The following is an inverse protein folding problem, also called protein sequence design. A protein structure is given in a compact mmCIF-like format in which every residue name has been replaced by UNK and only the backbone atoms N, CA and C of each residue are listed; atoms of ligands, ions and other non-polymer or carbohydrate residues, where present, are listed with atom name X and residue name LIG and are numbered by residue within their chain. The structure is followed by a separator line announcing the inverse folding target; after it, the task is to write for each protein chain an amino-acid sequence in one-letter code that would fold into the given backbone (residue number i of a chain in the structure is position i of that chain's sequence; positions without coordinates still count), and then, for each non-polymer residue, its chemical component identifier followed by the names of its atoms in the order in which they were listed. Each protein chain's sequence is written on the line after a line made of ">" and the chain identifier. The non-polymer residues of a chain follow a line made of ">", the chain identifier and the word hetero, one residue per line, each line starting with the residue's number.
data_IF_483961663848
#
_entry.id   IF_483961663848
#
_cell.length_a   1.000
_cell.length_b   1.000
_cell.length_c   1.000
_cell.angle_alpha   90.00
_cell.angle_beta   90.00
_cell.angle_gamma   90.00
#
_symmetry.space_group_name_H-M   'P 1'
#
loop_
_entity.id
_entity.type
_entity.pdbx_description
1 polymer ?
#
# COMPACT_ATOMS: atom_id res chain seq x y z
N UNK A 1 -42.80 20.47 -0.23
CA UNK A 1 -41.15 20.71 -0.15
C UNK A 1 -41.11 19.05 0.70
N UNK A 2 -40.84 18.17 0.41
CA UNK A 2 -40.91 16.69 0.90
C UNK A 2 -38.78 16.76 1.21
N UNK A 3 -38.53 17.33 2.45
CA UNK A 3 -37.64 17.26 3.39
C UNK A 3 -37.11 15.27 3.17
N UNK A 4 -36.46 15.39 1.80
CA UNK A 4 -35.83 13.87 1.97
C UNK A 4 -34.73 13.80 3.07
N UNK A 5 -34.89 13.28 4.27
CA UNK A 5 -34.26 12.82 5.30
C UNK A 5 -33.07 12.07 4.79
N UNK A 6 -31.69 12.52 4.46
CA UNK A 6 -30.92 12.21 4.17
C UNK A 6 -29.52 11.55 5.28
N UNK A 7 -30.21 10.83 5.90
CA UNK A 7 -29.11 10.51 7.09
C UNK A 7 -28.91 8.96 7.03
N UNK A 8 -28.76 8.12 5.84
CA UNK A 8 -28.44 6.78 5.82
C UNK A 8 -27.30 6.50 6.61
N UNK A 9 -27.68 6.13 7.51
CA UNK A 9 -26.46 5.60 8.40
C UNK A 9 -26.11 4.27 8.34
N UNK A 10 -24.96 4.08 7.42
CA UNK A 10 -24.67 2.65 7.15
C UNK A 10 -23.45 2.10 8.25
N UNK A 11 -24.19 1.28 8.83
CA UNK A 11 -23.79 0.18 9.84
C UNK A 11 -23.35 -0.69 9.40
N UNK A 12 -21.60 -1.28 9.51
CA UNK A 12 -21.43 -2.66 8.83
C UNK A 12 -20.59 -3.04 10.24
N UNK A 13 -21.33 -4.29 10.72
CA UNK A 13 -21.08 -4.92 11.73
C UNK A 13 -20.72 -6.14 11.41
N UNK A 14 -20.40 -6.85 9.99
CA UNK A 14 -19.86 -7.86 10.08
C UNK A 14 -18.50 -7.72 8.19
N UNK A 15 -18.73 -9.19 7.82
CA UNK A 15 -18.12 -9.03 6.58
C UNK A 15 -19.09 -8.71 5.74
N UNK A 16 -18.87 -8.17 4.64
CA UNK A 16 -20.24 -8.28 3.57
C UNK A 16 -19.36 -8.60 2.22
N UNK A 17 -20.14 -9.85 1.64
CA UNK A 17 -19.32 -10.28 0.39
C UNK A 17 -20.02 -10.00 -0.57
N UNK A 18 -19.64 -8.99 -1.63
CA UNK A 18 -20.39 -8.41 -2.63
C UNK A 18 -20.44 -9.52 -4.34
N UNK A 19 -21.25 -10.53 -4.13
CA UNK A 19 -20.48 -11.30 -5.55
C UNK A 19 -21.31 -10.77 -6.82
N UNK A 20 -20.94 -11.06 -7.67
CA UNK A 20 -21.43 -10.24 -8.55
C UNK A 20 -20.66 -10.85 -9.80
N UNK A 21 -21.36 -10.76 -10.88
CA UNK A 21 -20.82 -11.11 -12.64
C UNK A 21 -19.36 -10.00 -12.93
N UNK A 22 -18.69 -10.52 -14.16
CA UNK A 22 -17.80 -9.36 -14.51
C UNK A 22 -18.49 -8.45 -15.32
N UNK A 23 -18.05 -7.01 -14.88
CA UNK A 23 -19.02 -5.94 -15.71
C UNK A 23 -20.66 -5.52 -14.98
N UNK A 24 -20.82 -6.50 -13.91
CA UNK A 24 -21.79 -6.03 -12.28
C UNK A 24 -21.91 -4.46 -12.05
N UNK A 25 -20.76 -3.95 -12.08
CA UNK A 25 -20.57 -2.52 -11.59
C UNK A 25 -19.56 -2.10 -10.07
N UNK A 26 -19.22 -3.54 -9.85
CA UNK A 26 -18.29 -3.42 -8.31
C UNK A 26 -17.22 -2.39 -8.03
N UNK A 27 -16.32 -1.83 -9.41
CA UNK A 27 -15.61 -0.93 -9.32
C UNK A 27 -15.68 0.30 -9.17
N UNK A 28 -17.38 0.49 -10.34
CA UNK A 28 -18.35 1.81 -10.10
C UNK A 28 -18.54 2.16 -8.46
N UNK A 29 -18.90 1.04 -7.75
CA UNK A 29 -19.25 0.73 -6.17
C UNK A 29 -18.44 1.18 -5.37
N UNK A 30 -17.20 0.74 -5.44
CA UNK A 30 -15.74 0.96 -4.79
C UNK A 30 -15.55 2.37 -4.76
N UNK A 31 -15.62 3.12 -5.97
CA UNK A 31 -15.50 4.75 -6.37
C UNK A 31 -16.56 5.28 -5.84
N UNK A 32 -17.69 4.87 -6.36
CA UNK A 32 -18.61 5.96 -5.40
C UNK A 32 -18.70 5.98 -3.73
N UNK A 33 -18.02 4.45 -3.15
CA UNK A 33 -18.44 4.38 -1.72
C UNK A 33 -16.52 5.06 -1.22
N UNK A 34 -15.79 5.47 -1.95
CA UNK A 34 -14.68 5.79 -1.63
C UNK A 34 -14.81 7.47 -1.45
N UNK A 35 -15.53 7.91 -2.67
CA UNK A 35 -15.87 8.98 -2.77
C UNK A 35 -16.53 9.89 -1.94
N UNK A 36 -17.88 8.72 -1.60
CA UNK A 36 -18.91 9.63 -0.19
C UNK A 36 -18.30 9.03 0.99
N UNK A 37 -17.41 8.16 1.29
CA UNK A 37 -16.29 7.88 2.76
C UNK A 37 -15.99 9.19 2.87
N UNK A 38 -15.18 9.96 1.79
CA UNK A 38 -14.21 10.77 2.09
C UNK A 38 -14.80 12.09 2.06
N UNK A 39 -16.59 12.72 1.63
CA UNK A 39 -17.29 13.31 1.71
C UNK A 39 -17.86 13.42 3.12
N UNK A 40 -17.93 12.68 3.71
CA UNK A 40 -18.80 12.59 5.11
C UNK A 40 -17.29 12.37 6.18
N UNK A 41 -15.98 12.28 5.90
CA UNK A 41 -15.36 12.32 6.59
C UNK A 41 -14.95 10.74 7.45
N UNK A 42 -14.84 9.86 6.58
CA UNK A 42 -14.78 8.65 6.75
C UNK A 42 -13.37 8.00 6.10
N UNK A 43 -12.66 7.59 7.03
CA UNK A 43 -10.99 7.20 6.57
C UNK A 43 -11.23 5.53 5.91
N UNK A 44 -10.85 5.22 4.62
CA UNK A 44 -11.37 3.92 4.49
C UNK A 44 -10.49 3.27 3.35
N UNK A 45 -9.59 1.74 3.24
CA UNK A 45 -8.64 1.17 2.80
C UNK A 45 -8.89 0.39 1.57
N UNK A 46 -8.51 0.72 0.60
CA UNK A 46 -9.04 -0.52 -0.79
C UNK A 46 -7.86 -1.07 -1.44
N UNK A 47 -7.88 -2.47 -0.93
CA UNK A 47 -7.00 -3.46 -1.05
C UNK A 47 -7.35 -4.24 -2.98
N UNK A 48 -6.25 -3.59 -3.53
CA UNK A 48 -6.37 -4.36 -5.20
C UNK A 48 -5.19 -5.36 -5.42
N UNK A 49 -5.22 -6.01 -6.14
CA UNK A 49 -4.16 -7.27 -6.73
C UNK A 49 -3.01 -6.53 -7.59
N UNK A 50 -2.85 -5.53 -8.15
CA UNK A 50 -2.11 -4.77 -8.85
C UNK A 50 -1.76 -3.34 -8.81
N UNK A 51 -0.41 -2.88 -8.31
CA UNK A 51 0.11 -1.30 -8.61
C UNK A 51 -0.10 -0.93 -9.67
N UNK A 52 -0.55 -1.05 -11.14
CA UNK A 52 -1.25 -0.68 -11.96
C UNK A 52 -2.81 -0.29 -11.51
N UNK A 53 -3.35 -0.95 -10.53
CA UNK A 53 -4.50 -0.63 -10.44
C UNK A 53 -4.75 0.70 -9.35
N UNK A 54 -3.61 0.27 -8.46
CA UNK A 54 -3.35 1.44 -7.20
C UNK A 54 -3.36 2.71 -7.72
N UNK A 55 -2.74 2.96 -8.79
CA UNK A 55 -2.04 3.95 -10.05
C UNK A 55 -3.44 4.53 -10.28
N UNK A 56 -4.04 3.81 -10.81
CA UNK A 56 -5.17 4.09 -11.61
C UNK A 56 -6.27 4.63 -11.04
N UNK A 57 -6.98 4.04 -9.84
CA UNK A 57 -7.89 3.99 -8.99
C UNK A 57 -7.34 5.33 -8.14
N UNK A 58 -6.00 5.81 -7.56
CA UNK A 58 -5.52 6.75 -6.82
C UNK A 58 -5.45 8.38 -8.15
N UNK A 59 -5.21 8.06 -9.30
CA UNK A 59 -5.66 8.98 -10.15
C UNK A 59 -7.00 9.46 -10.38
N UNK A 60 -7.71 8.40 -10.20
CA UNK A 60 -9.15 8.68 -10.39
C UNK A 60 -9.75 9.30 -9.68
N UNK A 61 -9.40 8.91 -8.39
CA UNK A 61 -9.99 9.65 -7.23
C UNK A 61 -9.14 10.89 -6.77
N UNK A 62 -8.04 11.10 -7.02
CA UNK A 62 -7.83 12.44 -7.07
C UNK A 62 -8.37 13.67 -7.81
N UNK A 63 -8.84 13.04 -9.32
CA UNK A 63 -9.11 14.01 -10.31
C UNK A 63 -10.71 14.17 -9.62
N UNK A 64 -10.78 13.78 -8.86
CA UNK A 64 -12.95 14.14 -8.21
C UNK A 64 -12.00 14.77 -6.68
N UNK A 65 -11.22 14.91 -6.55
CA UNK A 65 -10.95 16.06 -5.25
C UNK A 65 -10.63 15.00 -3.92
N UNK A 66 -10.85 13.76 -3.95
CA UNK A 66 -10.35 12.82 -3.11
C UNK A 66 -9.38 12.90 -2.54
N UNK A 67 -8.72 13.00 -0.93
CA UNK A 67 -7.60 12.74 -0.35
C UNK A 67 -6.67 11.28 -0.69
N UNK A 68 -6.73 11.08 -1.16
CA UNK A 68 -5.77 9.85 -1.57
C UNK A 68 -4.65 9.38 -1.62
N UNK A 69 -3.58 8.61 -0.98
CA UNK A 69 -2.50 8.09 -0.64
C UNK A 69 -2.19 6.23 -1.27
N UNK A 70 -1.59 6.09 -2.25
CA UNK A 70 -1.24 4.99 -2.28
C UNK A 70 -0.09 4.69 -1.41
N UNK A 71 -0.42 3.05 -1.03
CA UNK A 71 0.89 2.42 -0.60
C UNK A 71 1.36 1.14 -1.23
N UNK A 72 2.68 1.13 -2.12
CA UNK A 72 2.76 0.12 -2.10
C UNK A 72 4.53 0.06 -1.84
N UNK A 73 4.56 -1.53 -1.70
CA UNK A 73 5.76 -2.03 -1.46
C UNK A 73 7.14 -1.67 -2.41
N UNK A 74 7.90 -1.41 -2.36
CA UNK A 74 9.28 -1.39 -2.35
C UNK A 74 9.93 -2.06 -3.52
N UNK A 75 9.98 -3.12 -3.03
CA UNK A 75 10.12 -4.82 -4.28
C UNK A 75 9.39 -4.41 -5.28
N UNK A 76 7.69 -4.47 -5.02
CA UNK A 76 6.66 -4.30 -6.03
C UNK A 76 6.61 -3.07 -7.02
N UNK A 77 7.23 -1.99 -6.18
CA UNK A 77 7.79 -0.34 -7.16
C UNK A 77 8.77 -1.05 -8.09
N UNK A 78 9.96 -1.44 -7.72
CA UNK A 78 10.76 -1.82 -8.23
C UNK A 78 10.45 -2.59 -10.02
N UNK A 79 9.49 -4.03 -9.37
CA UNK A 79 9.07 -4.83 -10.43
C UNK A 79 8.22 -4.11 -11.51
N UNK A 80 7.03 -3.15 -10.59
CA UNK A 80 6.40 -2.63 -12.15
C UNK A 80 7.25 -1.31 -12.42
N UNK A 81 8.08 -0.78 -12.01
CA UNK A 81 9.24 -0.09 -13.11
C UNK A 81 9.76 -0.62 -14.20
N UNK A 82 10.33 -1.51 -13.95
CA UNK A 82 11.12 -2.94 -15.00
C UNK A 82 10.01 -3.13 -15.94
N UNK A 83 9.16 -3.68 -15.53
CA UNK A 83 7.84 -4.17 -16.35
C UNK A 83 7.57 -3.33 -17.53
N UNK A 84 7.22 -1.37 -17.17
CA UNK A 84 6.53 -0.61 -17.40
C UNK A 84 7.79 0.59 -18.57
N UNK A 85 9.07 0.08 -17.81
CA UNK A 85 10.70 0.92 -18.61
C UNK A 85 10.76 -0.01 -20.18
N UNK A 86 10.21 0.38 -21.31
CA UNK A 86 10.77 -0.22 -22.09
C UNK A 86 11.76 0.08 -22.57
N UNK A 87 12.82 -0.48 -23.39
CA UNK A 87 14.52 -0.46 -23.41
C UNK A 87 14.77 1.00 -24.15
N UNK A 88 13.59 1.68 -24.52
CA UNK A 88 13.75 2.78 -25.70
C UNK A 88 12.81 4.07 -25.08
N UNK A 89 12.01 3.54 -23.95
CA UNK A 89 11.37 4.47 -22.89
C UNK A 89 11.84 5.07 -21.84
N UNK A 90 12.58 6.24 -22.09
CA UNK A 90 13.68 7.08 -20.76
C UNK A 90 12.53 7.62 -19.85
N UNK A 91 11.37 7.59 -19.87
CA UNK A 91 10.31 8.40 -19.25
C UNK A 91 8.89 7.45 -18.61
N UNK A 92 9.23 7.10 -17.36
CA UNK A 92 7.94 6.62 -16.62
C UNK A 92 7.29 7.67 -16.58
N UNK A 93 5.70 7.44 -16.66
CA UNK A 93 4.27 8.52 -16.45
C UNK A 93 4.66 9.69 -15.79
N UNK A 94 4.87 10.67 -15.77
CA UNK A 94 5.53 11.54 -15.00
C UNK A 94 3.99 12.05 -13.78
N UNK A 95 3.26 11.63 -13.81
CA UNK A 95 2.29 11.90 -12.60
C UNK A 95 2.44 10.81 -11.73
N UNK A 96 3.26 9.52 -12.11
CA UNK A 96 3.17 8.29 -10.95
C UNK A 96 4.78 8.41 -10.66
N UNK A 97 5.64 9.42 -11.45
CA UNK A 97 7.37 9.14 -10.50
C UNK A 97 7.19 9.28 -9.18
N UNK A 98 6.16 10.05 -8.98
CA UNK A 98 6.49 10.94 -6.87
C UNK A 98 6.00 9.75 -6.27
N UNK A 99 5.68 8.63 -6.56
CA UNK A 99 5.00 7.13 -6.08
C UNK A 99 5.97 6.38 -6.22
N UNK A 100 6.66 6.19 -7.37
CA UNK A 100 7.17 5.24 -7.63
C UNK A 100 8.87 5.21 -7.45
N UNK A 101 9.92 6.57 -7.45
CA UNK A 101 10.55 6.29 -6.82
C UNK A 101 11.23 5.40 -5.78
N UNK A 102 12.19 4.43 -5.79
CA UNK A 102 12.36 3.34 -5.27
C UNK A 102 13.87 3.92 -4.56
N UNK A 103 14.59 5.10 -5.37
CA UNK A 103 16.11 5.32 -4.79
C UNK A 103 16.16 5.97 -3.50
N UNK A 104 16.72 5.84 -2.27
CA UNK A 104 17.25 7.08 -1.55
C UNK A 104 18.03 7.80 -1.80
N UNK A 105 17.42 9.05 -1.46
CA UNK A 105 18.86 10.19 -1.74
C UNK A 105 19.94 9.89 -0.91
N UNK A 106 20.06 9.88 -0.21
CA UNK A 106 20.96 9.43 0.69
C UNK A 106 22.26 8.26 0.00
N UNK A 107 21.84 7.34 -0.52
CA UNK A 107 21.84 6.52 -1.27
C UNK A 107 23.00 6.90 -2.14
N UNK A 108 22.22 7.27 -2.97
CA UNK A 108 22.69 8.29 -4.46
C UNK A 108 23.68 9.21 -4.28
N UNK A 109 23.74 9.63 -3.26
CA UNK A 109 25.03 10.79 -2.81
C UNK A 109 26.06 10.36 -2.47
N UNK A 110 26.25 9.28 -2.40
CA UNK A 110 27.26 8.41 -1.81
C UNK A 110 28.03 7.71 -2.20
N UNK A 111 29.17 8.25 -3.39
CA UNK A 111 29.90 7.84 -4.16
C UNK A 111 30.86 6.57 -3.97
N UNK A 112 31.04 6.36 -2.52
CA UNK A 112 32.57 5.72 -1.48
C UNK A 112 31.48 4.10 -2.10
N UNK A 113 30.58 4.17 -1.69
CA UNK A 113 29.59 2.74 -1.42
C UNK A 113 29.32 2.12 -2.92
N UNK A 114 30.05 1.24 -3.43
CA UNK A 114 29.49 0.36 -4.60
C UNK A 114 28.18 -0.55 -4.28
N UNK A 115 27.78 -0.67 -3.46
CA UNK A 115 26.42 -1.72 -3.56
C UNK A 115 25.09 -1.00 -3.16
N UNK A 116 24.62 -1.05 -3.93
CA UNK A 116 22.82 -0.47 -3.14
C UNK A 116 22.50 -0.75 -1.85
N UNK A 117 21.81 0.15 -0.89
CA UNK A 117 21.77 0.05 0.14
C UNK A 117 20.30 -1.68 -0.26
N UNK A 118 20.24 -2.64 0.98
CA UNK A 118 19.58 -3.36 0.65
C UNK A 118 18.26 -2.75 1.37
N UNK A 119 16.86 -3.62 0.48
CA UNK A 119 15.92 -3.11 1.21
C UNK A 119 15.66 -3.08 2.61
N UNK A 120 15.28 -1.99 3.13
CA UNK A 120 14.54 -1.72 4.51
C UNK A 120 15.50 -1.82 5.60
N UNK A 121 16.86 -1.56 5.16
CA UNK A 121 18.18 -1.52 5.90
C UNK A 121 18.48 0.77 4.88
N UNK A 122 17.55 0.87 4.72
CA UNK A 122 17.66 2.72 3.99
C UNK A 122 17.60 3.56 5.51
N UNK A 123 18.72 4.57 5.39
CA UNK A 123 19.03 5.28 6.28
C UNK A 123 17.49 5.99 6.91
N UNK A 124 16.60 5.76 6.21
CA UNK A 124 15.56 6.90 6.71
C UNK A 124 15.15 7.18 8.69
N UNK A 125 15.54 5.86 8.84
CA UNK A 125 15.26 6.24 10.45
C UNK A 125 16.69 5.63 11.30
N UNK A 126 17.75 5.32 10.69
CA UNK A 126 18.80 4.89 11.57
C UNK A 126 20.15 5.34 11.31
N UNK A 127 19.82 6.73 10.84
CA UNK A 127 21.55 7.39 10.97
C UNK A 127 21.95 7.95 11.97
N UNK A 128 23.04 7.13 12.16
CA UNK A 128 23.70 7.03 13.55
C UNK A 128 25.31 8.40 13.31
N UNK A 129 24.85 9.13 14.87
CA UNK A 129 25.86 9.32 14.66
C UNK A 129 26.50 9.14 16.63
N UNK A 130 27.73 8.63 16.45
CA UNK A 130 27.76 8.02 17.79
C UNK A 130 26.83 7.18 17.97
N UNK A 131 26.24 6.61 19.10
CA UNK A 131 25.25 5.59 19.43
C UNK A 131 24.29 5.91 19.48
N UNK A 132 23.91 7.22 19.21
CA UNK A 132 22.53 7.75 18.83
C UNK A 132 22.21 7.47 17.39
N UNK A 133 20.78 6.70 17.47
CA UNK A 133 20.12 6.91 15.76
C UNK A 133 19.26 8.46 15.61
N UNK A 134 19.05 8.48 14.33
CA UNK A 134 18.73 9.87 14.02
C UNK A 134 17.81 9.72 12.23
N UNK A 135 16.37 10.18 12.64
CA UNK A 135 15.27 10.52 11.60
C UNK A 135 16.30 11.02 10.19
N UNK A 136 16.34 10.45 9.11
CA UNK A 136 16.93 11.23 8.07
C UNK A 136 16.64 12.56 7.60
N UNK A 137 17.37 13.77 7.62
CA UNK A 137 16.90 15.31 7.34
C UNK A 137 15.99 15.34 6.20
N UNK A 138 15.78 14.64 5.07
CA UNK A 138 14.95 14.39 4.21
C UNK A 138 13.97 14.04 4.36
N UNK A 139 13.56 13.17 5.32
CA UNK A 139 12.69 12.28 5.70
C UNK A 139 10.86 12.86 5.43
N UNK A 140 10.96 14.30 5.23
CA UNK A 140 10.24 14.77 5.23
C UNK A 140 9.52 15.52 3.86
N UNK A 141 10.71 15.64 3.03
CA UNK A 141 10.90 16.01 1.95
C UNK A 141 11.17 14.39 0.67
N UNK A 142 11.29 13.64 1.22
CA UNK A 142 11.75 12.68 -0.07
C UNK A 142 10.61 11.64 -0.14
N UNK A 143 10.65 11.94 -1.80
CA UNK A 143 9.57 10.95 -2.51
C UNK A 143 9.50 9.52 -1.95
N UNK A 144 10.67 8.97 -1.43
CA UNK A 144 10.79 7.36 -1.45
C UNK A 144 10.11 7.16 0.02
N UNK A 145 9.62 8.37 0.86
CA UNK A 145 8.91 8.01 1.64
C UNK A 145 7.44 9.08 1.56
N UNK A 146 7.04 9.59 0.50
CA UNK A 146 5.92 10.17 0.41
C UNK A 146 4.34 9.75 1.01
N UNK A 147 4.64 8.50 0.23
CA UNK A 147 3.18 7.79 0.42
C UNK A 147 2.90 7.26 1.83
N UNK A 148 4.42 6.98 2.78
CA UNK A 148 4.30 6.65 3.80
C UNK A 148 4.33 7.58 4.84
N UNK A 149 4.06 9.09 4.35
CA UNK A 149 3.26 10.09 5.50
C UNK A 149 2.45 10.35 5.12
N UNK A 150 1.78 10.25 3.65
CA UNK A 150 0.55 10.89 2.90
C UNK A 150 -0.85 9.87 3.82
N UNK A 151 -0.37 8.55 4.36
CA UNK A 151 -1.34 7.89 4.17
C UNK A 151 -2.13 8.23 5.68
N UNK A 152 -1.58 9.10 6.40
CA UNK A 152 -2.12 9.86 7.54
C UNK A 152 -2.72 10.40 7.73
N UNK A 153 -2.83 11.31 6.57
CA UNK A 153 -4.00 12.19 6.52
C UNK A 153 -4.86 12.32 5.32
N UNK A 154 -4.55 11.25 4.19
CA UNK A 154 -5.47 10.56 3.69
C UNK A 154 -6.87 10.27 4.09
N UNK A 155 -7.57 10.31 3.32
CA UNK A 155 -9.26 9.88 3.92
C UNK A 155 -9.75 8.84 3.10
N UNK A 156 -8.57 8.02 1.76
CA UNK A 156 -8.78 7.12 0.90
C UNK A 156 -7.28 6.96 0.86
N UNK A 157 -6.94 5.63 1.77
CA UNK A 157 -5.66 4.73 0.87
C UNK A 157 -6.07 3.49 0.23
N UNK A 158 -5.31 3.66 -0.55
CA UNK A 158 -4.88 2.50 -1.78
C UNK A 158 -3.71 1.76 -1.65
N UNK A 159 -4.07 0.02 -1.72
CA UNK A 159 -3.00 -0.75 -1.27
C UNK A 159 -2.81 -1.93 -2.39
N UNK A 160 -2.02 -2.69 -2.51
CA UNK A 160 -1.96 -3.94 -3.21
C UNK A 160 -1.61 -4.67 -1.44
N UNK A 161 -2.29 -6.24 -2.00
CA UNK A 161 -2.19 -7.43 -0.78
C UNK A 161 -0.78 -7.82 -0.37
N UNK A 162 -0.06 -7.59 -0.79
CA UNK A 162 1.49 -7.49 -0.09
C UNK A 162 1.66 -5.77 0.52
N UNK A 163 1.78 -5.20 0.04
CA UNK A 163 1.23 -3.17 0.40
C UNK A 163 0.45 -3.55 1.82
N UNK A 164 -0.58 -3.82 1.84
CA UNK A 164 -1.66 -4.14 2.77
C UNK A 164 -0.59 -4.86 4.35
N UNK A 165 -0.34 -6.36 3.88
CA UNK A 165 0.10 -7.26 5.02
C UNK A 165 1.55 -6.47 5.42
N UNK A 166 2.75 -5.90 4.55
CA UNK A 166 3.80 -6.20 4.90
C UNK A 166 4.18 -4.62 4.87
N UNK A 167 3.55 -3.73 4.40
CA UNK A 167 3.84 -2.38 4.68
C UNK A 167 4.28 -1.73 5.63
N UNK A 168 5.55 -0.92 6.61
CA UNK A 168 5.68 -0.01 7.36
C UNK A 168 5.45 1.34 7.39
N UNK A 169 4.63 1.98 8.10
CA UNK A 169 4.34 3.19 7.80
C UNK A 169 5.09 3.91 9.20
N UNK A 170 5.01 5.88 9.22
CA UNK A 170 5.22 6.36 9.66
C UNK A 170 6.91 6.40 10.38
N UNK A 171 7.44 7.16 11.14
CA UNK A 171 8.34 7.62 11.84
C UNK A 171 8.23 6.13 12.89
N UNK A 172 7.14 5.47 13.32
CA UNK A 172 7.67 4.58 14.16
C UNK A 172 7.85 3.30 13.78
N UNK A 173 7.67 3.26 12.95
CA UNK A 173 7.63 2.32 11.58
C UNK A 173 6.34 0.98 12.28
N UNK A 174 5.23 1.42 12.61
CA UNK A 174 4.46 0.51 12.71
C UNK A 174 3.70 -0.25 11.59
N UNK A 175 3.13 -1.49 11.08
CA UNK A 175 2.79 -1.97 9.86
C UNK A 175 1.59 -1.36 9.49
N UNK A 176 1.21 -1.00 8.44
CA UNK A 176 0.27 -0.71 7.69
C UNK A 176 -1.20 -0.94 7.85
N UNK A 177 -1.01 -2.83 8.49
CA UNK A 177 -2.53 -3.24 8.59
C UNK A 177 -2.97 -3.03 9.97
N UNK A 178 -1.92 -2.09 11.02
CA UNK A 178 -1.70 -1.84 12.79
C UNK A 178 -2.32 -0.46 12.56
N UNK A 179 -2.13 0.37 11.35
CA UNK A 179 -2.31 1.70 11.33
C UNK A 179 -4.30 1.65 11.02
N UNK A 180 -4.44 0.61 9.64
CA UNK A 180 -5.54 0.26 9.50
C UNK A 180 -6.57 0.00 10.58
N UNK A 181 -6.35 -0.92 11.48
CA UNK A 181 -7.23 -1.52 12.32
C UNK A 181 -7.35 -0.58 13.20
N UNK A 182 -6.84 0.56 13.65
CA UNK A 182 -6.65 1.83 14.59
C UNK A 182 -7.55 2.76 14.20
N UNK A 183 -7.08 3.14 13.29
CA UNK A 183 -7.33 4.81 12.34
C UNK A 183 -8.27 4.58 11.24
N UNK A 184 -8.67 3.34 10.56
CA UNK A 184 -10.04 3.78 9.33
C UNK A 184 -11.42 2.77 9.39
N UNK A 185 -11.41 3.63 9.15
CA UNK A 185 -13.57 2.86 9.31
C UNK A 185 -13.86 1.87 8.33
N UNK A 186 -13.81 1.76 6.99
CA UNK A 186 -13.80 0.67 6.53
C UNK A 186 -12.56 0.32 5.49
N UNK A 187 -12.50 -1.15 5.39
CA UNK A 187 -11.61 -1.69 4.67
C UNK A 187 -12.52 -2.71 3.55
N UNK A 188 -11.74 -2.12 2.15
CA UNK A 188 -12.63 -3.08 0.86
C UNK A 188 -11.54 -3.57 0.44
N UNK A 189 -11.95 -5.08 0.14
CA UNK A 189 -10.82 -5.91 -0.86
C UNK A 189 -11.56 -6.37 -2.33
N UNK A 190 -10.62 -5.65 -3.44
CA UNK A 190 -11.44 -5.71 -4.78
C UNK A 190 -11.02 -7.75 -4.73
N UNK A 191 -11.93 -8.19 -5.55
CA UNK A 191 -10.93 -9.84 -6.07
C UNK A 191 -10.66 -10.57 -4.81
N UNK A 192 -11.63 -10.42 -3.84
CA UNK A 192 -11.21 -11.49 -2.80
C UNK A 192 -10.97 -12.59 -2.93
N UNK A 193 -10.98 -13.85 -3.77
CA UNK A 193 -10.70 -14.70 -4.40
C UNK A 193 -8.62 -14.66 -4.23
N UNK A 194 -8.37 -13.18 -4.75
CA UNK A 194 -6.99 -13.55 -4.77
C UNK A 194 -6.04 -13.17 -3.54
N UNK A 195 -6.98 -12.25 -3.09
CA UNK A 195 -6.45 -11.09 -1.82
C UNK A 195 -6.14 -12.82 -0.83
N UNK A 196 -7.41 -13.34 -0.92
CA UNK A 196 -7.13 -14.62 0.12
C UNK A 196 -5.81 -15.29 -0.09
N UNK A 197 -6.24 -15.85 -1.50
CA UNK A 197 -4.49 -16.85 -1.73
C UNK A 197 -3.34 -15.97 -1.42
N UNK A 198 -3.51 -14.71 -1.54
CA UNK A 198 -1.61 -13.82 -1.35
C UNK A 198 -1.93 -13.72 0.17
N UNK A 199 -2.95 -13.46 0.88
CA UNK A 199 -2.76 -13.18 2.47
C UNK A 199 -2.30 -14.98 3.24
N UNK A 200 -2.85 -15.93 2.26
CA UNK A 200 -2.79 -17.06 2.35
C UNK A 200 -1.05 -17.32 2.60
N UNK A 201 -0.91 -17.09 1.86
CA UNK A 201 0.64 -17.38 1.41
C UNK A 201 1.68 -16.58 2.18
N UNK A 202 1.44 -15.15 2.78
CA UNK A 202 2.15 -14.21 3.96
C UNK A 202 2.00 -14.61 5.22
N UNK A 203 0.82 -15.70 5.54
CA UNK A 203 0.24 -15.97 6.58
C UNK A 203 0.74 -17.44 7.14
N UNK A 204 0.55 -18.24 6.20
CA UNK A 204 1.02 -19.75 6.28
C UNK A 204 2.00 -20.06 5.21
N UNK A 205 3.01 -19.94 5.54
CA UNK A 205 4.53 -20.02 4.83
C UNK A 205 4.19 -21.77 3.94
N UNK A 206 4.14 -21.93 2.91
CA UNK A 206 3.99 -23.31 2.59
C UNK A 206 5.17 -24.15 3.20
N UNK A 207 5.19 -24.80 4.03
CA UNK A 207 6.24 -25.86 4.20
C UNK A 207 6.33 -27.00 3.01
N UNK A 208 7.40 -27.75 2.16
CA UNK A 208 6.93 -28.81 1.47
C UNK A 208 7.29 -29.89 2.59
N UNK A 209 6.10 -30.60 1.55
CA UNK A 209 5.89 -32.27 2.84
C UNK A 209 7.42 -32.84 3.21
N UNK A 210 8.06 -32.37 1.80
CA UNK A 210 9.48 -33.00 1.84
C UNK A 210 10.29 -32.12 3.37
N UNK A 211 10.32 -30.99 3.53
CA UNK A 211 10.53 -30.40 4.69
C UNK A 211 10.25 -30.84 6.12
N UNK A 212 8.93 -31.35 5.91
CA UNK A 212 8.27 -31.43 7.14
C UNK A 212 8.33 -33.09 7.70
N UNK A 213 8.68 -33.93 6.69
CA UNK A 213 9.07 -35.26 6.85
C UNK A 213 10.56 -35.16 7.30
N UNK A 214 11.45 -34.58 6.91
CA UNK A 214 12.82 -34.27 7.55
C UNK A 214 13.25 -33.54 8.80
N UNK A 215 12.00 -33.03 9.30
CA UNK A 215 12.19 -32.25 10.50
C UNK A 215 11.38 -33.51 11.95
N UNK A 216 10.35 -34.24 10.84
CA UNK A 216 10.24 -35.30 11.79
C UNK A 216 10.88 -36.47 12.10
N UNK A 217 12.07 -36.50 11.12
CA UNK A 217 12.98 -37.27 11.36
C UNK A 217 13.87 -37.20 11.79
N UNK A 218 14.14 -35.89 12.17
CA UNK A 218 15.02 -35.34 12.98
C UNK A 218 14.78 -35.50 14.70
N UNK A 219 13.68 -35.24 14.39
CA UNK A 219 13.10 -35.50 16.14
C UNK A 219 13.00 -37.23 16.57
N UNK A 220 13.36 -38.09 16.22
CA UNK A 220 12.64 -39.30 16.58
C UNK A 220 14.35 -40.45 16.86
#
# INVERSE_FOLDING_TARGET
>A
ATSVNTCAELTIREVINIVGMVGSGKSTLIKVLAFWCHKNGYRITIVVDTVAEVLNLQKYLSVLGVATSPIIGRSERLKYINQVAQPNETCLPTEFSQYLTPICLVDGMDTQHSAAIAFGKEPCYSLTKGSKNYLCPYFHQCLGTKMLRECYTASVVITTVAGFAASRVGVQRETFLELVMRDFDLVIFDESDRVQKTLDHFFMPETSFNSYIHECAEDC
#
